data_IF_945461175985
#
_entry.id   IF_945461175985
#
_cell.length_a   1.000
_cell.length_b   1.000
_cell.length_c   1.000
_cell.angle_alpha   90.00
_cell.angle_beta   90.00
_cell.angle_gamma   90.00
#
_symmetry.space_group_name_H-M   'P 1'
#
loop_
_entity.id
_entity.type
_entity.pdbx_description
1 polymer ?
#
# COMPACT_ATOMS: atom_id res chain seq x y z
N UNK A 1 14.52 -0.02 9.89
CA UNK A 1 14.72 -0.33 8.15
C UNK A 1 13.38 -0.47 7.92
N UNK A 2 13.17 -0.07 7.11
CA UNK A 2 11.73 -1.09 6.24
C UNK A 2 12.75 -1.78 5.19
N UNK A 3 12.32 -3.35 5.30
CA UNK A 3 13.08 -4.10 4.37
C UNK A 3 12.40 -4.35 3.17
N UNK A 4 10.92 -4.35 3.04
CA UNK A 4 9.66 -4.97 1.85
C UNK A 4 8.64 -4.36 2.55
N UNK A 5 7.82 -3.52 1.51
CA UNK A 5 6.78 -3.11 1.25
C UNK A 5 6.34 -4.18 -0.07
N UNK A 6 4.94 -4.74 0.58
CA UNK A 6 4.13 -6.24 -0.02
C UNK A 6 2.68 -5.47 -0.09
N UNK A 7 2.04 -5.50 -1.41
CA UNK A 7 0.36 -5.35 -1.58
C UNK A 7 -0.17 -6.40 -1.27
N UNK A 8 -1.02 -6.62 -0.22
CA UNK A 8 -1.80 -8.01 0.07
C UNK A 8 -3.07 -7.94 -0.32
N UNK A 9 -3.61 -6.68 -0.64
CA UNK A 9 -4.95 -7.09 -1.02
C UNK A 9 -4.87 -5.25 -2.00
N UNK A 10 -4.98 -5.59 -3.50
CA UNK A 10 -4.60 -4.56 -4.56
C UNK A 10 -6.13 -3.94 -4.34
N UNK A 11 -5.85 -2.71 -5.38
CA UNK A 11 -7.11 -1.67 -4.98
C UNK A 11 -7.88 -1.94 -6.44
N UNK A 12 -9.41 -2.02 -6.18
CA UNK A 12 -10.40 -2.49 -6.95
C UNK A 12 -10.28 -1.71 -8.25
N UNK A 13 -10.24 -0.42 -8.57
CA UNK A 13 -9.95 0.08 -9.53
C UNK A 13 -8.82 0.70 -10.32
N UNK A 14 -8.17 1.03 -9.44
CA UNK A 14 -6.84 1.67 -9.18
C UNK A 14 -5.41 1.13 -9.55
N UNK A 15 -4.54 1.52 -9.04
CA UNK A 15 -3.62 0.52 -9.08
C UNK A 15 -2.37 1.27 -7.96
N UNK A 16 -1.59 0.03 -7.64
CA UNK A 16 -0.40 0.30 -6.57
C UNK A 16 0.87 0.51 -7.14
N UNK A 17 1.67 1.18 -6.89
CA UNK A 17 3.18 0.80 -7.74
C UNK A 17 4.41 0.95 -6.34
N UNK A 18 4.87 0.07 -5.91
CA UNK A 18 5.70 0.21 -4.75
C UNK A 18 7.06 -0.04 -5.47
N UNK A 19 8.34 1.36 -4.83
CA UNK A 19 9.03 1.26 -5.17
C UNK A 19 9.58 1.80 -3.99
N UNK A 20 10.89 0.49 -3.35
CA UNK A 20 11.53 0.22 -2.44
C UNK A 20 10.47 0.50 -1.03
N UNK A 21 10.71 1.25 0.15
CA UNK A 21 10.36 1.47 0.80
C UNK A 21 8.79 2.37 0.72
N UNK A 22 8.88 2.45 -0.96
CA UNK A 22 7.77 3.97 -1.05
C UNK A 22 6.72 3.21 -1.52
N UNK A 23 5.08 3.63 -2.15
CA UNK A 23 4.12 3.37 -2.22
C UNK A 23 3.90 4.38 -3.17
N UNK A 24 3.29 3.84 -4.18
CA UNK A 24 2.03 5.29 -4.87
C UNK A 24 0.94 4.70 -5.43
N UNK A 25 -0.32 4.97 -5.24
CA UNK A 25 -1.47 4.71 -5.64
C UNK A 25 -1.91 5.97 -6.92
N UNK A 26 -2.45 5.15 -7.77
CA UNK A 26 -2.85 6.15 -9.20
C UNK A 26 -4.14 5.41 -9.44
N UNK A 27 -5.14 6.42 -9.42
CA UNK A 27 -6.80 6.13 -9.47
C UNK A 27 -7.50 5.92 -10.82
N UNK A 28 -8.42 4.42 -10.62
CA UNK A 28 -8.66 4.44 -11.95
C UNK A 28 -8.99 5.29 -12.66
N UNK A 29 -9.70 4.47 -14.36
CA UNK A 29 -9.94 5.25 -14.91
C UNK A 29 -11.51 5.94 -14.61
N UNK A 30 -11.79 7.35 -14.85
CA UNK A 30 -12.88 8.29 -14.84
C UNK A 30 -13.17 8.64 -13.26
N UNK A 31 -12.01 8.49 -12.49
CA UNK A 31 -12.37 8.93 -10.96
C UNK A 31 -13.29 7.97 -10.24
N UNK A 32 -13.25 6.95 -10.64
CA UNK A 32 -13.83 5.32 -10.94
C UNK A 32 -14.01 5.30 -8.69
N UNK A 33 -14.88 5.73 -8.37
CA UNK A 33 -15.49 5.70 -7.00
C UNK A 33 -14.63 5.13 -5.83
N UNK A 34 -14.80 4.92 -4.78
CA UNK A 34 -13.99 4.70 -3.38
C UNK A 34 -13.56 3.36 -3.99
N UNK A 35 -12.20 3.34 -3.24
CA UNK A 35 -11.04 2.03 -3.67
C UNK A 35 -11.02 2.40 -1.95
N UNK A 36 -9.75 0.81 -2.19
CA UNK A 36 -9.24 0.12 -1.48
C UNK A 36 -8.32 -0.75 -0.92
N UNK A 37 -7.53 -0.47 -0.57
CA UNK A 37 -5.84 -1.52 -0.59
C UNK A 37 -5.16 -1.98 0.90
N UNK A 38 -4.44 -2.70 0.67
CA UNK A 38 -3.83 -3.05 2.04
C UNK A 38 -2.57 -3.67 1.83
N UNK A 39 -1.51 -2.52 2.59
CA UNK A 39 0.18 -3.18 2.09
C UNK A 39 0.64 -4.19 3.85
N UNK A 40 1.52 -4.63 3.57
CA UNK A 40 2.46 -5.53 4.34
C UNK A 40 3.56 -4.77 4.40
N UNK A 41 3.91 -4.19 5.50
CA UNK A 41 5.54 -3.39 5.69
C UNK A 41 6.25 -4.30 6.78
N UNK A 42 7.08 -5.04 6.27
CA UNK A 42 8.69 -6.05 7.23
C UNK A 42 9.51 -4.53 7.44
N UNK A 43 10.11 -4.90 8.30
CA UNK A 43 10.87 -4.44 9.05
C UNK A 43 12.02 -4.25 10.28
N UNK A 44 12.87 -4.26 10.13
CA UNK A 44 13.85 -4.17 11.68
C UNK A 44 14.30 -3.20 12.23
N UNK A 45 14.02 -3.36 13.63
CA UNK A 45 14.31 -1.92 14.44
C UNK A 45 15.45 -3.05 15.67
N UNK A 46 16.28 -1.99 15.91
CA UNK A 46 17.08 -2.97 16.79
C UNK A 46 17.52 -4.36 17.34
N UNK A 47 17.72 -4.96 15.52
CA UNK A 47 18.08 -6.20 15.45
C UNK A 47 16.20 -7.01 15.82
N UNK A 48 15.32 -6.47 15.76
CA UNK A 48 14.22 -7.32 16.04
C UNK A 48 13.38 -7.25 14.82
N UNK A 49 13.05 -7.96 13.97
CA UNK A 49 12.16 -7.89 12.79
C UNK A 49 10.80 -8.00 13.23
N UNK A 50 9.76 -6.87 12.49
CA UNK A 50 8.11 -6.89 12.44
C UNK A 50 7.61 -6.79 11.38
N UNK A 51 6.35 -6.92 11.26
CA UNK A 51 5.59 -6.74 10.45
C UNK A 51 4.47 -5.76 11.12
N UNK A 52 3.98 -4.95 10.17
CA UNK A 52 3.06 -3.88 9.91
C UNK A 52 1.87 -3.92 8.51
N UNK A 53 0.74 -3.93 9.16
CA UNK A 53 -0.18 -3.74 8.10
C UNK A 53 -0.96 -2.21 8.20
N UNK A 54 -0.92 -1.78 6.77
CA UNK A 54 -1.85 -0.40 6.53
C UNK A 54 -2.80 -1.15 5.44
N UNK A 55 -4.13 -0.64 6.16
CA UNK A 55 -5.20 -0.47 5.11
C UNK A 55 -5.37 1.27 4.55
N UNK A 56 -5.95 1.60 3.05
CA UNK A 56 -5.78 2.66 2.97
C UNK A 56 -7.44 2.70 1.95
N UNK A 57 -8.20 3.61 2.85
CA UNK A 57 -9.52 3.97 1.76
C UNK A 57 -8.87 5.21 1.39
N UNK A 58 -9.29 5.09 -0.49
CA UNK A 58 -9.13 6.19 -1.45
C UNK A 58 -10.69 6.42 -1.29
N UNK A 59 -11.00 8.22 -1.12
CA UNK A 59 -12.45 8.45 -1.50
C UNK A 59 -12.23 9.73 -2.67
N UNK A 60 -12.99 9.78 -4.10
CA UNK A 60 -12.78 10.57 -4.43
C UNK A 60 -12.94 12.15 -4.37
N UNK A 61 -12.56 13.26 -4.79
CA UNK A 61 -13.30 14.28 -4.16
C UNK A 61 -13.97 15.01 -5.23
#
# INVERSE_FOLDING_TARGET
MIDTVSIVDPPKSGRVAVQGPSFRYFSGPAGSGDDHFKLVIEGTSSRISGKSSIEVDVTPK
#
